data_IF_570180239819
#
_entry.id   IF_570180239819
#
_cell.length_a   1.000
_cell.length_b   1.000
_cell.length_c   1.000
_cell.angle_alpha   90.00
_cell.angle_beta   90.00
_cell.angle_gamma   90.00
#
_symmetry.space_group_name_H-M   'P 1'
#
loop_
_entity.id
_entity.type
_entity.pdbx_description
1 polymer ?
#
# COMPACT_ATOMS: atom_id res chain seq x y z
N UNK A 1 -46.78 44.35 30.43
CA UNK A 1 -45.78 44.29 29.74
C UNK A 1 -45.59 43.50 28.89
N UNK A 2 -45.81 43.43 27.83
CA UNK A 2 -45.79 42.63 26.58
C UNK A 2 -44.19 42.34 26.21
N UNK A 3 -43.85 41.09 26.10
CA UNK A 3 -43.02 40.82 25.91
C UNK A 3 -42.06 41.32 24.75
N UNK A 4 -43.10 41.97 23.92
CA UNK A 4 -42.19 42.57 22.70
C UNK A 4 -41.85 43.87 22.82
N UNK A 5 -41.99 44.59 23.89
CA UNK A 5 -41.81 45.84 24.11
C UNK A 5 -40.76 45.69 25.14
N UNK A 6 -40.49 44.66 26.03
CA UNK A 6 -39.06 44.15 26.69
C UNK A 6 -38.04 43.95 25.91
N UNK A 7 -38.48 43.33 24.33
CA UNK A 7 -37.22 43.13 23.36
C UNK A 7 -36.99 44.39 22.77
N UNK A 8 -37.91 45.03 22.29
CA UNK A 8 -37.71 46.32 21.84
C UNK A 8 -37.03 47.95 22.35
N UNK A 9 -37.39 47.48 23.93
CA UNK A 9 -36.24 47.88 24.55
C UNK A 9 -34.71 47.52 25.17
N UNK A 10 -34.97 46.77 25.10
CA UNK A 10 -33.54 45.85 24.99
C UNK A 10 -32.47 46.24 23.97
N UNK A 11 -33.43 46.03 22.43
CA UNK A 11 -32.82 46.08 21.11
C UNK A 11 -32.24 47.75 21.00
N UNK A 12 -33.71 48.52 21.45
CA UNK A 12 -32.74 50.61 21.46
C UNK A 12 -31.62 50.28 22.31
N UNK A 13 -31.45 49.78 23.16
CA UNK A 13 -30.19 50.14 24.21
C UNK A 13 -29.23 49.48 23.68
N UNK A 14 -29.10 48.33 23.23
CA UNK A 14 -28.13 47.65 22.49
C UNK A 14 -27.44 48.61 21.59
N UNK A 15 -28.46 49.25 20.89
CA UNK A 15 -27.92 50.07 19.33
C UNK A 15 -27.25 51.42 19.54
N UNK A 16 -27.50 52.12 20.54
CA UNK A 16 -26.70 53.37 21.68
C UNK A 16 -25.13 53.20 22.03
N UNK A 17 -25.05 51.93 22.14
CA UNK A 17 -23.29 51.68 22.42
C UNK A 17 -22.97 50.64 21.57
N UNK A 18 -23.32 50.76 20.24
CA UNK A 18 -22.79 49.75 19.66
C UNK A 18 -21.01 49.30 19.14
N UNK A 19 -20.60 49.74 19.60
CA UNK A 19 -19.13 49.90 19.73
C UNK A 19 -18.54 48.50 20.57
N UNK A 20 -19.31 48.63 22.65
CA UNK A 20 -19.55 47.66 23.12
C UNK A 20 -20.43 46.33 23.08
N UNK A 21 -21.28 46.39 22.29
CA UNK A 21 -22.11 45.61 21.68
C UNK A 21 -21.29 44.79 21.04
N UNK A 22 -21.12 45.47 19.73
CA UNK A 22 -20.08 44.69 18.68
C UNK A 22 -19.01 43.91 19.12
N UNK A 23 -18.01 44.54 20.32
CA UNK A 23 -16.50 43.94 20.77
C UNK A 23 -16.93 42.43 21.54
N UNK A 24 -18.31 42.68 22.47
CA UNK A 24 -18.98 41.36 23.47
C UNK A 24 -19.37 40.45 22.44
N UNK A 25 -19.98 40.57 21.17
CA UNK A 25 -20.80 40.00 20.47
C UNK A 25 -19.76 38.92 19.76
N UNK A 26 -18.53 39.65 19.24
CA UNK A 26 -17.77 39.42 18.38
C UNK A 26 -16.50 38.32 19.59
N UNK A 27 -16.32 38.42 20.96
CA UNK A 27 -16.01 37.43 21.42
C UNK A 27 -16.27 36.65 21.83
N UNK A 28 -17.94 36.44 21.77
CA UNK A 28 -18.71 35.41 22.36
C UNK A 28 -18.54 34.82 20.69
N UNK A 29 -18.55 34.84 19.60
CA UNK A 29 -18.84 34.28 18.14
C UNK A 29 -17.36 33.60 18.25
N UNK A 30 -16.28 34.18 18.44
CA UNK A 30 -14.82 33.72 18.23
C UNK A 30 -14.41 32.94 19.16
N UNK A 31 -15.26 32.96 20.53
CA UNK A 31 -14.91 31.89 21.44
C UNK A 31 -15.90 31.00 21.36
N UNK A 32 -17.23 30.97 20.97
CA UNK A 32 -17.91 29.52 20.58
C UNK A 32 -17.49 29.14 19.20
N UNK A 33 -16.85 29.73 18.03
CA UNK A 33 -16.41 29.16 16.63
C UNK A 33 -14.97 28.34 17.03
N UNK A 34 -14.31 28.69 17.81
CA UNK A 34 -13.14 28.12 18.21
C UNK A 34 -13.62 26.50 18.81
N UNK A 35 -14.65 26.75 19.93
CA UNK A 35 -15.22 25.64 20.48
C UNK A 35 -15.49 24.31 19.28
N UNK A 36 -16.30 25.11 18.72
CA UNK A 36 -16.95 24.25 17.46
C UNK A 36 -15.99 23.29 16.67
N UNK A 37 -14.99 24.47 16.11
CA UNK A 37 -13.55 24.08 14.86
C UNK A 37 -12.60 23.17 15.74
N UNK A 38 -12.98 22.97 17.09
CA UNK A 38 -12.41 22.03 17.53
C UNK A 38 -12.47 20.71 17.66
N UNK A 39 -13.89 20.91 18.23
CA UNK A 39 -14.81 19.80 18.41
C UNK A 39 -14.84 19.14 17.23
N UNK A 40 -15.20 19.85 15.86
CA UNK A 40 -15.33 19.35 14.58
C UNK A 40 -14.00 18.84 13.45
N UNK A 41 -12.81 19.42 14.15
CA UNK A 41 -11.26 18.41 14.01
C UNK A 41 -11.22 16.85 14.13
N UNK A 42 -11.62 17.07 15.71
CA UNK A 42 -11.33 16.12 16.56
C UNK A 42 -12.12 14.77 16.05
N UNK A 43 -13.62 15.19 15.50
CA UNK A 43 -14.30 13.78 15.62
C UNK A 43 -13.77 13.68 13.74
N UNK A 44 -13.70 14.67 13.17
CA UNK A 44 -13.19 14.40 11.69
C UNK A 44 -11.50 13.79 11.66
N UNK A 45 -11.17 13.54 12.38
CA UNK A 45 -9.42 13.04 12.46
C UNK A 45 -9.58 12.03 13.43
N UNK A 46 -10.83 11.48 14.24
CA UNK A 46 -11.74 9.81 14.79
C UNK A 46 -12.01 9.36 13.25
N UNK A 47 -12.56 10.00 12.58
CA UNK A 47 -13.14 9.47 11.46
C UNK A 47 -12.46 8.88 10.39
N UNK A 48 -11.51 9.75 9.95
CA UNK A 48 -9.95 9.76 8.90
C UNK A 48 -9.21 8.16 9.91
N UNK A 49 -9.01 8.35 10.73
CA UNK A 49 -8.10 7.37 11.18
C UNK A 49 -9.35 5.80 11.67
N UNK A 50 -9.97 6.00 11.87
CA UNK A 50 -10.96 4.90 11.50
C UNK A 50 -11.04 4.25 9.90
N UNK A 51 -11.51 4.81 9.26
CA UNK A 51 -11.02 4.66 7.93
C UNK A 51 -10.54 3.97 6.93
N UNK A 52 -9.32 4.73 7.54
CA UNK A 52 -7.91 4.20 7.75
C UNK A 52 -7.47 2.86 8.05
N UNK A 53 -7.92 2.32 9.23
CA UNK A 53 -7.72 0.90 9.83
C UNK A 53 -8.96 -0.13 9.09
N UNK A 54 -10.00 0.55 8.74
CA UNK A 54 -10.53 -0.39 8.48
C UNK A 54 -10.32 -0.78 6.82
N UNK A 55 -9.48 -0.23 6.18
CA UNK A 55 -8.87 -0.41 4.87
C UNK A 55 -7.72 -1.76 4.91
N UNK A 56 -6.77 -1.57 6.05
CA UNK A 56 -6.16 -2.71 6.82
C UNK A 56 -6.84 -3.92 7.10
N UNK A 57 -8.20 -3.74 6.98
CA UNK A 57 -8.54 -5.62 7.16
C UNK A 57 -8.93 -5.39 8.77
N UNK A 58 -9.71 -3.68 9.25
CA UNK A 58 -10.70 -3.48 10.07
C UNK A 58 -9.80 -3.67 11.81
N UNK A 59 -10.19 -3.92 12.89
CA UNK A 59 -9.68 -3.95 14.11
C UNK A 59 -10.02 -5.56 14.64
N UNK A 60 -10.11 -6.44 13.97
CA UNK A 60 -10.60 -7.66 13.62
C UNK A 60 -9.25 -8.53 12.82
N UNK A 61 -8.59 -7.55 12.10
CA UNK A 61 -7.59 -8.43 11.68
C UNK A 61 -6.31 -8.58 12.21
N UNK A 62 -5.52 -9.63 12.89
CA UNK A 62 -4.20 -9.24 13.00
C UNK A 62 -3.21 -10.31 12.69
N UNK A 63 -2.10 -9.24 11.79
CA UNK A 63 -1.13 -10.05 10.94
C UNK A 63 -0.11 -10.01 12.08
N UNK A 64 0.50 -11.31 11.69
CA UNK A 64 1.17 -12.17 12.31
C UNK A 64 2.68 -13.02 11.02
N UNK A 65 3.86 -12.18 11.53
CA UNK A 65 4.91 -12.65 10.86
C UNK A 65 5.92 -13.01 11.23
N UNK A 66 7.28 -13.72 11.36
CA UNK A 66 8.04 -14.46 11.75
C UNK A 66 9.10 -13.03 11.51
N UNK A 67 10.05 -13.40 12.82
CA UNK A 67 10.78 -12.22 13.55
C UNK A 67 12.47 -11.41 12.13
N UNK A 68 11.83 -12.82 11.04
CA UNK A 68 12.93 -12.05 10.16
C UNK A 68 11.74 -11.38 9.10
N UNK A 69 10.76 -11.33 8.89
CA UNK A 69 9.78 -11.39 7.79
C UNK A 69 9.87 -9.82 7.26
N UNK A 70 10.52 -9.43 5.98
CA UNK A 70 10.42 -8.33 5.33
C UNK A 70 8.48 -8.05 5.25
N UNK A 71 8.14 -7.92 6.26
CA UNK A 71 6.47 -7.79 6.20
C UNK A 71 6.24 -6.80 6.54
N UNK A 72 5.86 -5.57 5.98
CA UNK A 72 5.73 -4.32 6.39
C UNK A 72 6.58 -3.32 7.06
N UNK A 73 7.67 -2.78 6.17
CA UNK A 73 8.88 -1.81 6.68
C UNK A 73 7.47 -0.11 7.45
N UNK A 74 6.69 -0.66 7.79
CA UNK A 74 5.92 0.49 8.59
C UNK A 74 6.24 0.41 9.91
N UNK A 75 7.32 1.35 10.19
CA UNK A 75 7.21 1.72 11.76
C UNK A 75 7.31 1.00 12.92
N UNK A 76 8.26 0.70 13.34
CA UNK A 76 9.12 0.78 14.50
C UNK A 76 10.58 0.30 14.54
N UNK A 77 11.61 0.36 14.14
CA UNK A 77 13.02 0.42 14.63
C UNK A 77 12.88 0.96 15.81
N UNK A 78 12.51 0.41 16.84
CA UNK A 78 12.79 0.21 18.39
C UNK A 78 13.87 0.05 18.28
N UNK A 79 15.11 1.14 18.64
CA UNK A 79 16.22 1.02 18.91
C UNK A 79 16.87 0.29 20.20
N UNK A 80 17.34 -0.94 20.15
CA UNK A 80 17.71 -1.19 21.35
C UNK A 80 17.43 -3.27 21.34
N UNK A 81 18.73 -3.34 21.33
CA UNK A 81 19.37 -5.03 21.88
C UNK A 81 19.09 -6.18 21.07
N UNK A 82 20.56 -5.87 20.15
CA UNK A 82 20.70 -7.22 19.41
C UNK A 82 20.70 -8.25 20.39
N UNK A 83 19.48 -9.26 21.23
CA UNK A 83 19.44 -10.57 20.76
C UNK A 83 19.51 -11.35 19.28
N UNK A 84 20.07 -12.78 19.72
CA UNK A 84 20.07 -13.35 18.38
C UNK A 84 18.62 -13.97 18.15
N UNK A 85 18.24 -13.08 17.06
CA UNK A 85 16.98 -13.34 16.90
C UNK A 85 16.67 -14.83 16.11
N UNK A 86 15.76 -16.03 16.90
CA UNK A 86 16.10 -17.00 16.09
C UNK A 86 14.94 -16.70 15.29
N UNK A 87 15.47 -17.36 13.96
CA UNK A 87 15.24 -17.70 12.26
C UNK A 87 13.53 -18.53 12.98
N UNK A 88 12.47 -17.76 13.27
CA UNK A 88 11.06 -17.89 13.52
C UNK A 88 10.82 -18.17 12.86
N UNK A 89 10.53 -18.61 11.55
CA UNK A 89 9.49 -18.93 10.62
C UNK A 89 8.49 -19.00 10.65
N UNK A 90 7.03 -18.22 10.27
CA UNK A 90 5.59 -18.98 10.35
C UNK A 90 5.34 -19.85 9.27
N UNK A 91 5.26 -21.01 10.03
CA UNK A 91 5.62 -22.80 9.31
C UNK A 91 3.87 -23.05 9.37
N UNK A 92 3.40 -23.92 8.62
CA UNK A 92 2.21 -24.84 8.61
C UNK A 92 1.82 -25.46 10.16
N UNK A 93 2.46 -25.20 11.15
CA UNK A 93 2.60 -25.72 12.31
C UNK A 93 2.26 -24.58 13.36
N UNK A 94 2.90 -23.20 12.90
CA UNK A 94 2.20 -22.42 13.23
C UNK A 94 0.94 -21.49 12.99
N UNK A 95 0.60 -22.43 11.76
CA UNK A 95 -0.91 -22.12 10.99
C UNK A 95 -1.83 -22.74 12.00
N UNK A 96 -1.34 -24.08 12.12
CA UNK A 96 -2.13 -24.79 12.86
C UNK A 96 -2.67 -24.22 14.31
N UNK A 97 -1.64 -23.53 15.33
CA UNK A 97 -1.49 -23.09 16.48
C UNK A 97 -2.89 -22.18 16.33
N UNK A 98 -2.16 -21.18 16.05
CA UNK A 98 -2.99 -19.80 15.32
C UNK A 98 -4.55 -19.91 15.10
N UNK A 99 -5.01 -21.35 14.45
CA UNK A 99 -6.45 -21.43 14.21
C UNK A 99 -7.03 -22.42 15.41
N UNK A 100 -5.85 -22.75 16.13
CA UNK A 100 -6.68 -23.32 17.45
C UNK A 100 -6.94 -22.62 18.92
N UNK A 101 -6.43 -21.07 18.68
CA UNK A 101 -6.94 -20.09 19.53
C UNK A 101 -8.06 -19.77 19.43
N UNK A 102 -8.95 -19.27 20.76
CA UNK A 102 -9.99 -18.74 21.50
C UNK A 102 -10.15 -17.93 20.29
N UNK A 103 -11.14 -17.37 20.19
CA UNK A 103 -11.89 -16.40 19.24
C UNK A 103 -10.94 -16.07 17.97
N UNK A 104 -10.09 -16.59 17.58
CA UNK A 104 -9.73 -16.72 15.95
C UNK A 104 -10.71 -17.60 15.22
N UNK A 105 -11.30 -16.95 14.25
CA UNK A 105 -12.26 -17.33 13.22
C UNK A 105 -11.70 -17.88 12.18
N UNK A 106 -10.57 -17.44 11.51
CA UNK A 106 -9.82 -17.88 10.28
C UNK A 106 -8.29 -16.83 10.19
N UNK A 107 -8.09 -18.29 9.94
CA UNK A 107 -6.50 -17.97 10.02
C UNK A 107 -5.96 -18.14 7.87
N UNK A 108 -5.71 -16.71 7.50
CA UNK A 108 -5.40 -17.14 5.88
C UNK A 108 -3.96 -16.67 5.51
N UNK A 109 -3.03 -17.52 5.23
CA UNK A 109 -1.88 -17.08 4.54
C UNK A 109 -1.71 -16.44 3.83
N UNK A 110 -0.46 -15.71 3.25
CA UNK A 110 -0.02 -14.78 3.10
C UNK A 110 1.21 -14.51 2.42
N UNK A 111 2.03 -15.05 1.58
CA UNK A 111 3.31 -15.22 0.77
C UNK A 111 3.26 -14.01 0.65
N UNK A 112 4.82 -13.65 0.79
CA UNK A 112 5.03 -12.43 -0.20
C UNK A 112 6.29 -12.44 -0.69
N UNK A 113 6.79 -11.85 -1.77
CA UNK A 113 8.24 -11.87 -2.52
C UNK A 113 8.22 -10.80 -3.26
N UNK A 114 9.49 -10.08 -3.32
CA UNK A 114 9.65 -9.39 -4.48
C UNK A 114 10.28 -9.83 -5.85
N UNK A 115 9.28 -9.22 -7.19
CA UNK A 115 9.34 -10.00 -8.07
C UNK A 115 9.90 -9.10 -9.30
N UNK A 116 10.47 -9.45 -10.73
CA UNK A 116 9.84 -8.36 -11.48
C UNK A 116 9.44 -8.57 -12.77
N UNK A 117 8.77 -7.57 -13.22
CA UNK A 117 7.62 -7.85 -14.34
C UNK A 117 8.44 -7.25 -16.21
N UNK A 118 8.76 -7.76 -16.56
CA UNK A 118 9.24 -7.35 -17.96
C UNK A 118 7.71 -7.06 -18.53
N UNK A 119 8.07 -6.09 -19.45
CA UNK A 119 7.07 -5.64 -21.14
C UNK A 119 8.02 -5.32 -22.26
N UNK A 120 8.56 -5.86 -22.73
CA UNK A 120 9.50 -4.75 -24.28
C UNK A 120 10.63 -4.30 -23.27
N UNK A 121 10.45 -3.01 -23.82
CA UNK A 121 11.69 -2.19 -22.97
C UNK A 121 11.77 -1.31 -21.41
N UNK A 122 10.36 -1.65 -21.00
CA UNK A 122 10.13 -1.41 -19.70
C UNK A 122 10.41 -2.82 -18.54
N UNK A 123 10.84 -2.49 -17.78
CA UNK A 123 10.71 -3.16 -16.26
C UNK A 123 10.21 -2.56 -15.03
N UNK A 124 9.84 -3.38 -14.06
CA UNK A 124 9.68 -2.60 -13.05
C UNK A 124 9.11 -3.82 -11.52
N UNK A 125 9.40 -3.23 -10.38
CA UNK A 125 9.97 -4.18 -9.66
C UNK A 125 8.76 -3.71 -8.27
N UNK A 126 8.27 -5.35 -7.92
CA UNK A 126 6.66 -4.57 -7.20
C UNK A 126 6.64 -5.93 -6.22
N UNK A 127 6.04 -5.42 -5.29
CA UNK A 127 5.81 -7.03 -4.56
C UNK A 127 4.44 -8.07 -4.58
N UNK A 128 4.85 -9.78 -5.03
CA UNK A 128 3.81 -10.43 -5.27
C UNK A 128 2.99 -11.04 -3.85
N UNK A 129 2.39 -10.79 -4.00
CA UNK A 129 1.03 -11.42 -3.07
C UNK A 129 0.67 -12.54 -3.14
N UNK A 130 0.27 -13.55 -2.73
CA UNK A 130 0.00 -14.75 -2.86
C UNK A 130 -0.61 -15.12 -1.51
N UNK A 131 -2.02 -14.94 -1.91
CA UNK A 131 -3.12 -15.15 -1.29
C UNK A 131 -4.38 -16.33 -1.08
N UNK A 132 -5.34 -16.43 -0.58
CA UNK A 132 -6.75 -17.39 -0.71
C UNK A 132 -7.61 -16.13 -1.20
N UNK A 133 -8.86 -16.40 -1.96
CA UNK A 133 -9.62 -15.78 -2.61
C UNK A 133 -10.47 -14.66 -0.96
N UNK A 134 -10.05 -15.79 0.08
CA UNK A 134 -10.76 -15.25 1.66
C UNK A 134 -9.71 -14.43 1.73
N UNK A 135 -8.57 -14.32 1.76
CA UNK A 135 -7.68 -13.72 2.19
C UNK A 135 -7.46 -11.94 1.60
N UNK A 136 -8.29 -11.90 0.57
CA UNK A 136 -8.58 -10.89 -0.45
C UNK A 136 -9.57 -10.02 0.35
N UNK A 137 -10.71 -10.82 0.62
CA UNK A 137 -11.73 -9.97 1.13
C UNK A 137 -11.45 -9.81 2.42
N UNK A 138 -10.43 -10.87 3.48
CA UNK A 138 -10.47 -9.99 4.98
C UNK A 138 -9.30 -8.47 4.89
N UNK A 139 -9.05 -8.43 3.53
CA UNK A 139 -7.86 -7.22 3.57
C UNK A 139 -8.20 -5.88 3.10
N UNK A 140 -10.18 -6.05 2.87
CA UNK A 140 -11.32 -5.15 2.03
C UNK A 140 -10.21 -4.64 0.58
N UNK A 141 -9.85 -5.65 0.23
CA UNK A 141 -9.16 -5.60 -1.30
C UNK A 141 -10.54 -5.44 -2.82
N UNK A 142 -10.97 -4.52 -2.97
CA UNK A 142 -11.81 -4.93 -3.95
C UNK A 142 -10.65 -4.42 -5.08
N UNK A 143 -11.86 -5.28 -6.58
CA UNK A 143 -11.65 -4.99 -7.72
C UNK A 143 -12.08 -3.58 -8.37
N UNK A 144 -11.42 -2.84 -9.30
CA UNK A 144 -11.96 -2.47 -9.81
C UNK A 144 -12.38 -2.33 -11.57
N UNK A 145 -11.56 -3.11 -12.09
CA UNK A 145 -12.05 -3.69 -12.97
C UNK A 145 -11.61 -5.19 -13.05
N UNK A 146 -11.93 -6.28 -14.47
CA UNK A 146 -11.69 -7.86 -14.26
C UNK A 146 -12.33 -8.42 -13.38
N UNK A 147 -12.00 -9.78 -13.19
CA UNK A 147 -12.51 -11.18 -12.28
C UNK A 147 -11.12 -11.34 -11.49
N UNK A 148 -11.87 -12.16 -10.13
CA UNK A 148 -10.63 -13.21 -9.91
C UNK A 148 -10.01 -14.18 -10.63
N UNK A 149 -9.09 -14.64 -10.62
CA UNK A 149 -8.46 -15.71 -11.45
C UNK A 149 -9.20 -17.67 -10.99
N UNK A 150 -9.99 -17.97 -11.68
CA UNK A 150 -9.88 -19.25 -11.90
C UNK A 150 -9.51 -20.24 -10.74
N UNK A 151 -9.99 -20.87 -10.69
CA UNK A 151 -9.00 -21.80 -9.22
C UNK A 151 -8.15 -23.02 -10.43
N UNK A 152 -8.24 -22.63 -11.80
CA UNK A 152 -7.19 -23.96 -12.22
C UNK A 152 -6.87 -23.41 -13.68
N UNK A 153 -6.81 -22.15 -13.70
CA UNK A 153 -6.17 -21.66 -14.88
C UNK A 153 -4.82 -22.42 -15.54
N UNK A 154 -4.79 -22.05 -16.28
CA UNK A 154 -3.04 -23.10 -16.90
C UNK A 154 -2.36 -22.36 -17.05
N UNK A 155 -2.79 -20.87 -17.03
CA UNK A 155 -1.25 -19.96 -16.94
C UNK A 155 -1.56 -18.63 -15.40
N UNK A 156 -0.37 -18.16 -15.01
CA UNK A 156 -0.28 -17.74 -14.00
C UNK A 156 -1.09 -16.38 -14.45
N UNK A 157 -2.17 -16.04 -13.63
CA UNK A 157 -3.14 -15.19 -13.75
C UNK A 157 -2.65 -14.05 -12.39
N UNK A 158 -2.71 -12.78 -12.65
CA UNK A 158 -1.93 -12.00 -11.45
C UNK A 158 -3.48 -10.73 -11.81
N UNK A 159 -4.03 -10.19 -10.26
CA UNK A 159 -4.38 -9.02 -9.97
C UNK A 159 -3.66 -7.69 -9.52
N UNK A 160 -3.29 -6.57 -10.44
CA UNK A 160 -2.76 -5.75 -10.61
C UNK A 160 -2.95 -4.21 -9.43
N UNK A 161 -2.07 -3.88 -8.55
CA UNK A 161 -2.82 -3.03 -7.39
C UNK A 161 -2.83 -2.10 -8.96
N UNK A 162 -3.90 -0.51 -8.27
CA UNK A 162 -3.99 0.76 -9.09
C UNK A 162 -2.76 1.55 -9.58
N UNK A 163 -1.61 1.38 -9.08
CA UNK A 163 -0.55 2.07 -8.73
C UNK A 163 0.61 1.03 -9.35
N UNK A 164 0.67 -0.17 -10.03
CA UNK A 164 1.21 -1.10 -10.44
C UNK A 164 2.09 -0.37 -11.58
N UNK A 165 1.72 0.18 -12.50
CA UNK A 165 2.37 1.23 -13.87
C UNK A 165 3.68 1.80 -13.45
N UNK A 166 3.51 2.69 -11.94
CA UNK A 166 4.01 3.84 -11.67
C UNK A 166 5.38 3.29 -11.16
N UNK A 167 5.34 1.93 -11.47
CA UNK A 167 7.16 1.56 -10.85
C UNK A 167 7.62 0.50 -11.82
N UNK A 168 7.21 0.71 -12.92
CA UNK A 168 7.55 0.46 -14.48
C UNK A 168 9.33 1.77 -14.57
N UNK A 169 10.51 1.21 -15.18
CA UNK A 169 11.17 2.01 -15.26
C UNK A 169 11.27 1.67 -16.94
N UNK A 170 11.76 2.52 -17.83
CA UNK A 170 12.27 2.26 -19.40
C UNK A 170 13.78 1.74 -19.26
N UNK A 171 14.28 0.41 -19.30
CA UNK A 171 15.73 -0.12 -19.93
C UNK A 171 16.27 1.07 -19.96
N UNK A 172 17.82 1.23 -19.49
CA UNK A 172 18.75 2.37 -20.21
C UNK A 172 19.21 3.38 -19.55
N UNK A 173 17.75 3.95 -19.44
CA UNK A 173 17.20 5.33 -19.09
C UNK A 173 17.20 5.64 -17.91
N UNK A 174 16.66 4.54 -17.19
CA UNK A 174 16.13 4.34 -16.05
C UNK A 174 15.18 5.64 -15.95
N UNK A 175 14.33 6.14 -17.11
CA UNK A 175 13.13 6.76 -16.84
C UNK A 175 11.94 6.33 -16.14
N UNK A 176 11.19 6.89 -14.99
CA UNK A 176 10.07 6.73 -14.65
C UNK A 176 8.97 7.62 -14.45
N UNK A 177 8.21 7.15 -14.18
CA UNK A 177 6.99 8.27 -13.96
C UNK A 177 7.35 9.18 -12.87
N UNK A 178 8.07 9.26 -12.09
CA UNK A 178 8.42 10.07 -10.95
C UNK A 178 9.23 11.13 -11.87
N UNK A 179 10.00 10.55 -13.06
CA UNK A 179 11.05 11.57 -14.21
C UNK A 179 10.38 12.38 -14.36
N UNK A 180 9.44 11.33 -15.51
CA UNK A 180 8.66 12.13 -16.28
C UNK A 180 7.29 12.68 -16.70
N UNK A 181 6.53 12.16 -15.36
CA UNK A 181 4.53 12.27 -15.05
C UNK A 181 4.74 11.80 -16.12
N UNK A 182 5.03 10.55 -16.89
CA UNK A 182 3.94 9.60 -18.21
C UNK A 182 4.36 7.96 -17.73
N UNK A 183 3.08 8.03 -17.24
CA UNK A 183 2.88 6.33 -17.54
C UNK A 183 3.11 5.28 -18.72
N UNK A 184 3.91 4.15 -18.47
CA UNK A 184 4.44 3.51 -19.62
C UNK A 184 2.96 2.57 -20.56
N UNK A 185 3.40 2.95 -21.72
CA UNK A 185 1.92 2.18 -22.61
C UNK A 185 1.94 0.79 -22.06
N UNK A 186 1.19 0.19 -21.23
CA UNK A 186 1.13 -0.82 -21.37
C UNK A 186 -0.57 -1.14 -20.78
N UNK A 187 -1.24 -1.81 -21.22
CA UNK A 187 -2.17 -2.66 -20.64
C UNK A 187 -2.32 -3.99 -20.10
N UNK A 188 -1.99 -3.62 -19.08
CA UNK A 188 -2.24 -4.72 -17.72
C UNK A 188 -3.59 -6.14 -17.81
N UNK A 189 -4.60 -5.91 -18.39
CA UNK A 189 -5.41 -6.51 -18.59
C UNK A 189 -5.14 -7.25 -19.91
N UNK A 190 -4.42 -6.68 -20.79
CA UNK A 190 -4.46 -7.47 -22.50
C UNK A 190 -3.28 -7.96 -22.74
N UNK A 191 -2.23 -7.31 -21.90
CA UNK A 191 -1.23 -7.07 -22.53
C UNK A 191 -0.10 -8.71 -21.89
N UNK A 192 0.67 -9.41 -21.81
CA UNK A 192 1.65 -10.35 -21.63
C UNK A 192 1.90 -10.08 -20.70
N UNK A 193 2.39 -10.19 -19.60
CA UNK A 193 3.94 -9.60 -19.13
C UNK A 193 4.97 -11.17 -18.40
N UNK A 194 6.18 -10.51 -18.81
CA UNK A 194 7.42 -11.97 -18.35
C UNK A 194 7.48 -11.62 -16.81
N UNK A 195 7.21 -12.59 -15.96
CA UNK A 195 7.46 -12.40 -14.58
C UNK A 195 8.77 -13.14 -14.42
N UNK A 196 9.64 -12.73 -13.43
CA UNK A 196 10.90 -13.10 -12.81
C UNK A 196 10.74 -12.72 -11.51
N UNK A 197 11.37 -14.43 -10.95
CA UNK A 197 11.32 -14.44 -9.85
C UNK A 197 12.73 -14.26 -9.25
N UNK A 198 13.96 -14.72 -9.91
CA UNK A 198 15.39 -14.89 -9.61
C UNK A 198 15.89 -13.54 -10.09
N UNK A 199 15.98 -12.61 -9.50
CA UNK A 199 16.16 -11.22 -10.32
C UNK A 199 17.99 -11.30 -9.80
N UNK A 200 19.00 -11.74 -9.26
CA UNK A 200 19.99 -12.30 -9.66
C UNK A 200 20.42 -12.89 -10.50
N UNK A 201 20.10 -14.08 -10.99
CA UNK A 201 19.83 -14.87 -11.81
C UNK A 201 19.55 -14.30 -13.33
N UNK A 202 18.87 -13.63 -13.04
CA UNK A 202 18.58 -12.27 -14.53
C UNK A 202 19.69 -11.70 -14.69
N UNK A 203 20.29 -10.62 -14.17
CA UNK A 203 21.20 -9.90 -14.35
C UNK A 203 22.46 -10.46 -14.54
N UNK A 204 22.78 -11.61 -13.87
CA UNK A 204 24.10 -12.17 -13.77
C UNK A 204 24.12 -12.53 -14.75
N UNK A 205 23.00 -13.16 -15.60
CA UNK A 205 22.82 -13.77 -17.15
C UNK A 205 22.76 -12.84 -18.15
N UNK A 206 22.90 -11.41 -18.03
CA UNK A 206 22.90 -10.48 -19.12
C UNK A 206 24.31 -10.41 -19.54
N UNK A 207 24.39 -11.04 -20.73
CA UNK A 207 26.32 -10.36 -20.77
C UNK A 207 26.30 -8.72 -20.48
N UNK A 208 27.29 -8.79 -19.52
CA UNK A 208 28.06 -7.74 -19.29
C UNK A 208 28.17 -6.64 -20.69
N UNK A 209 27.79 -5.85 -20.96
CA UNK A 209 27.67 -4.65 -21.45
C UNK A 209 29.61 -4.45 -22.05
N UNK A 210 29.67 -4.46 -23.20
CA UNK A 210 31.32 -3.70 -23.10
C UNK A 210 32.07 -2.77 -22.46
N UNK A 211 30.55 -1.85 -22.46
CA UNK A 211 31.07 -0.49 -21.97
C UNK A 211 30.99 -0.75 -19.88
N UNK A 212 30.34 -1.56 -19.52
CA UNK A 212 30.77 -2.33 -17.80
C UNK A 212 31.88 -2.65 -17.61
N UNK A 213 32.93 -3.09 -18.80
CA UNK A 213 33.86 -4.20 -18.33
C UNK A 213 34.95 -2.59 -18.81
N UNK A 214 34.55 -1.36 -19.42
CA UNK A 214 35.57 -0.25 -19.38
C UNK A 214 35.41 0.29 -18.15
N UNK A 215 34.65 0.56 -16.98
CA UNK A 215 34.39 1.04 -16.14
C UNK A 215 35.08 0.65 -14.73
N UNK A 216 36.73 -0.01 -14.96
CA UNK A 216 37.00 -0.93 -13.76
C UNK A 216 36.52 -0.52 -12.42
N UNK A 217 35.42 -1.32 -11.86
CA UNK A 217 35.42 -1.75 -10.92
C UNK A 217 35.69 -2.89 -10.14
N UNK A 218 37.23 -2.53 -9.78
CA UNK A 218 37.76 -3.99 -8.69
C UNK A 218 37.49 -4.36 -7.37
N UNK A 219 35.94 -4.81 -7.32
CA UNK A 219 35.74 -5.19 -6.17
C UNK A 219 35.44 -7.25 -6.31
N UNK A 220 36.62 -7.62 -5.40
CA UNK A 220 36.74 -9.08 -5.74
C UNK A 220 35.72 -9.94 -5.63
N UNK A 221 34.60 -9.87 -6.16
CA UNK A 221 33.66 -11.15 -5.87
C UNK A 221 33.85 -12.49 -6.19
N UNK A 222 34.30 -13.74 -5.30
CA UNK A 222 34.86 -14.62 -6.02
C UNK A 222 33.71 -15.20 -7.31
N UNK A 223 34.22 -15.45 -8.61
CA UNK A 223 33.69 -15.88 -9.62
C UNK A 223 32.18 -16.89 -9.46
N UNK A 224 31.43 -16.54 -9.24
CA UNK A 224 30.06 -17.47 -9.74
C UNK A 224 30.61 -18.17 -10.66
N UNK A 225 30.23 -19.63 -10.64
CA UNK A 225 29.97 -20.64 -11.03
C UNK A 225 28.97 -20.09 -11.85
N UNK A 226 28.29 -20.45 -13.38
CA UNK A 226 28.39 -19.51 -14.27
C UNK A 226 26.44 -20.22 -14.04
N UNK A 227 25.45 -18.71 -13.62
CA UNK A 227 24.92 -18.86 -12.94
C UNK A 227 23.30 -19.44 -14.10
N UNK A 228 22.93 -20.57 -13.97
CA UNK A 228 21.69 -20.68 -15.38
C UNK A 228 20.72 -19.30 -15.54
N UNK A 229 20.39 -19.14 -16.63
CA UNK A 229 19.93 -17.73 -17.07
C UNK A 229 18.53 -18.21 -16.22
N UNK A 230 17.90 -17.17 -15.38
CA UNK A 230 16.89 -16.60 -14.78
C UNK A 230 15.56 -17.11 -15.64
N UNK A 231 14.47 -18.09 -15.16
CA UNK A 231 13.43 -18.30 -16.15
C UNK A 231 12.52 -17.19 -16.34
N UNK A 232 11.65 -16.82 -17.54
CA UNK A 232 10.93 -16.02 -17.62
C UNK A 232 9.47 -16.62 -17.25
N UNK A 233 8.48 -16.57 -16.60
CA UNK A 233 7.10 -16.93 -16.70
C UNK A 233 6.24 -15.83 -17.37
N UNK A 234 5.46 -16.58 -18.24
CA UNK A 234 4.56 -15.50 -18.96
C UNK A 234 3.14 -15.40 -17.98
N UNK A 235 2.51 -14.32 -17.52
CA UNK A 235 1.71 -14.04 -16.63
C UNK A 235 0.52 -13.40 -17.47
N UNK A 236 -0.54 -12.85 -17.11
CA UNK A 236 -1.57 -12.15 -17.53
C UNK A 236 -2.05 -11.68 -16.38
N UNK A 237 -2.86 -10.39 -16.85
CA UNK A 237 -3.91 -9.73 -15.99
C UNK A 237 -5.18 -10.02 -15.79
N UNK A 238 -5.88 -10.25 -14.57
CA UNK A 238 -7.39 -10.81 -14.84
C UNK A 238 -8.09 -9.70 -13.99
N UNK A 239 -7.55 -8.80 -13.44
CA UNK A 239 -8.13 -7.50 -12.73
C UNK A 239 -7.59 -7.19 -12.02
N UNK A 240 -7.56 -5.95 -11.63
CA UNK A 240 -7.09 -4.33 -11.21
C UNK A 240 -7.67 -4.16 -10.06
N UNK A 241 -7.14 -3.99 -8.51
CA UNK A 241 -7.62 -3.39 -7.58
C UNK A 241 -8.43 -1.90 -7.76
N UNK A 242 -9.58 -1.78 -6.93
CA UNK A 242 -9.79 -0.35 -6.69
C UNK A 242 -8.87 0.24 -5.89
N UNK A 243 -7.89 1.03 -5.85
CA UNK A 243 -7.53 2.75 -5.36
C UNK A 243 -8.79 3.92 -5.40
N UNK A 244 -8.17 4.77 -4.46
CA UNK A 244 -8.70 5.78 -4.08
C UNK A 244 -8.29 6.44 -4.81
N UNK A 245 -7.92 8.51 -4.94
CA UNK A 245 -6.80 9.05 -4.90
C UNK A 245 -5.80 8.79 -4.18
N UNK A 246 -6.10 8.33 -2.84
CA UNK A 246 -4.82 8.60 -1.61
C UNK A 246 -4.72 7.22 -1.79
N UNK A 247 -5.05 6.23 -2.40
CA UNK A 247 -4.50 4.67 -2.36
C UNK A 247 -3.52 4.46 -3.05
N UNK A 248 -2.47 4.24 -2.63
CA UNK A 248 -0.99 3.41 -3.51
C UNK A 248 -0.93 2.27 -3.54
N UNK A 249 -1.30 2.16 -3.85
CA UNK A 249 -1.50 -0.27 -4.55
C UNK A 249 -0.40 -0.60 -5.70
N UNK A 250 0.62 -0.32 -5.23
CA UNK A 250 1.45 -1.03 -6.51
C UNK A 250 2.26 -2.48 -6.68
N UNK A 251 1.59 -2.93 -5.79
CA UNK A 251 1.59 -4.46 -5.36
C UNK A 251 0.70 -5.09 -6.71
N UNK A 252 1.26 -6.53 -7.07
CA UNK A 252 0.37 -7.70 -7.78
C UNK A 252 0.44 -8.76 -6.78
N UNK A 253 -1.13 -9.57 -7.05
CA UNK A 253 -1.69 -10.13 -6.54
C UNK A 253 -2.13 -11.49 -7.15
N UNK A 254 -1.37 -12.56 -6.29
CA UNK A 254 -1.57 -14.08 -7.34
C UNK A 254 -2.53 -14.82 -6.44
N UNK A 255 -3.47 -15.40 -6.67
CA UNK A 255 -4.88 -16.14 -5.72
C UNK A 255 -5.45 -17.56 -6.29
N UNK A 256 -4.27 -18.49 -5.32
CA UNK A 256 -4.70 -19.76 -5.41
C UNK A 256 -5.76 -20.64 -4.58
#
# INVERSE_FOLDING_TARGET
MNWMDLLRMSSSNLRRRKLRTFLTVLGVVIGTASIVVMISLGLGLQQAMYQEIEQYGGLTTINVSGANGEGDMMMYSSMGDSQEASEEYVDDACLKKLAELEHVTSVEPVYSMSVMLLKGSYEGYMQLMAMTPEGLKSRNIELSQGTLPPKNSGHIELVYGNMTLVNFYQKGTNASYWDTGELPDIDLEKDSLFLILDQEGYYSGQEQSPLDMAAGGDDGGEGGQGSKPAKKHVVRGCGLVKGGVDDYNANCYYIF
#
